data_IF_178808096051
#
_entry.id   IF_178808096051
#
_cell.length_a   1.000
_cell.length_b   1.000
_cell.length_c   1.000
_cell.angle_alpha   90.00
_cell.angle_beta   90.00
_cell.angle_gamma   90.00
#
_symmetry.space_group_name_H-M   'P 1'
#
loop_
_entity.id
_entity.type
_entity.pdbx_description
1 polymer ?
#
# COMPACT_ATOMS: atom_id res chain seq x y z
N UNK A 1 -16.62 73.14 -6.18
CA UNK A 1 -15.98 72.19 -5.24
C UNK A 1 -16.56 71.22 -5.25
N UNK A 2 -16.24 69.79 -6.15
CA UNK A 2 -14.83 69.26 -5.38
C UNK A 2 -14.36 68.78 -7.09
N UNK A 3 -12.73 68.48 -7.07
CA UNK A 3 -11.88 67.68 -6.29
C UNK A 3 -12.32 66.11 -7.06
N UNK A 4 -10.89 65.24 -7.82
CA UNK A 4 -10.59 64.38 -8.69
C UNK A 4 -9.95 63.77 -7.27
N UNK A 5 -10.39 62.21 -7.12
CA UNK A 5 -9.84 61.56 -6.68
C UNK A 5 -9.82 59.89 -7.39
N UNK A 6 -8.93 59.47 -8.59
CA UNK A 6 -7.29 58.90 -8.48
C UNK A 6 -7.75 57.18 -8.15
N UNK A 7 -8.52 56.78 -9.59
CA UNK A 7 -8.57 55.26 -9.95
C UNK A 7 -6.80 54.59 -9.44
N UNK A 8 -7.19 53.34 -8.44
CA UNK A 8 -6.56 52.40 -8.09
C UNK A 8 -6.09 50.90 -9.43
N UNK A 9 -5.39 51.13 -9.68
CA UNK A 9 -5.29 49.62 -10.64
C UNK A 9 -4.91 48.58 -9.46
N UNK A 10 -5.25 48.02 -9.05
CA UNK A 10 -4.82 46.60 -8.34
C UNK A 10 -4.83 45.20 -9.66
N UNK A 11 -4.00 44.95 -10.24
CA UNK A 11 -3.05 43.71 -11.05
C UNK A 11 -3.43 42.32 -10.24
N UNK A 12 -4.82 41.70 -10.92
CA UNK A 12 -5.10 40.28 -10.64
C UNK A 12 -4.31 39.68 -11.57
N UNK A 13 -2.97 38.71 -11.55
CA UNK A 13 -2.44 37.83 -12.18
C UNK A 13 -3.00 36.61 -12.40
N UNK A 14 -3.57 36.33 -13.58
CA UNK A 14 -4.55 34.35 -13.79
C UNK A 14 -3.86 34.07 -14.46
N UNK A 15 -2.90 32.96 -14.17
CA UNK A 15 -2.62 31.51 -15.50
C UNK A 15 -3.63 31.25 -15.58
N UNK A 16 -3.52 30.94 -16.87
CA UNK A 16 -4.30 30.12 -18.18
C UNK A 16 -3.83 29.16 -18.31
N UNK A 17 -3.77 27.45 -17.81
CA UNK A 17 -3.31 26.39 -19.00
C UNK A 17 -3.92 26.59 -20.63
N UNK A 18 -3.00 26.09 -21.41
CA UNK A 18 -2.61 26.08 -22.75
C UNK A 18 -3.92 24.77 -23.03
N UNK A 19 -4.17 24.93 -24.27
CA UNK A 19 -5.19 23.70 -24.85
C UNK A 19 -4.62 24.29 -26.57
N UNK A 20 -3.58 24.03 -27.10
CA UNK A 20 -3.55 24.03 -28.28
C UNK A 20 -4.51 23.38 -29.13
N UNK A 21 -5.05 23.80 -30.00
CA UNK A 21 -5.38 23.04 -31.51
C UNK A 21 -5.58 24.19 -33.01
N UNK A 22 -4.27 23.46 -33.46
CA UNK A 22 -4.28 24.37 -34.77
C UNK A 22 -4.95 23.60 -36.11
N UNK A 23 -5.57 24.36 -36.88
CA UNK A 23 -5.82 24.07 -38.14
C UNK A 23 -6.50 24.48 -38.87
N UNK A 24 -6.48 25.80 -40.08
CA UNK A 24 -6.98 26.04 -41.05
C UNK A 24 -8.48 26.42 -41.18
N UNK A 25 -8.44 28.27 -41.44
CA UNK A 25 -9.33 28.92 -42.08
C UNK A 25 -8.76 29.49 -43.05
N UNK A 26 -9.52 28.60 -44.23
CA UNK A 26 -9.00 29.59 -45.49
C UNK A 26 -10.27 29.96 -46.47
N UNK A 27 -10.07 31.41 -46.55
CA UNK A 27 -10.88 31.58 -47.75
C UNK A 27 -11.87 31.26 -48.40
N UNK A 28 -12.97 32.76 -48.42
CA UNK A 28 -13.84 32.78 -49.64
C UNK A 28 -14.90 33.79 -49.28
N UNK A 29 -14.24 34.91 -49.98
CA UNK A 29 -15.22 36.25 -50.36
C UNK A 29 -15.76 36.23 -51.53
N UNK A 30 -17.08 36.13 -51.88
CA UNK A 30 -17.57 36.44 -52.87
C UNK A 30 -19.28 36.32 -52.57
N UNK A 31 -19.93 37.29 -52.87
CA UNK A 31 -21.26 37.49 -53.85
C UNK A 31 -22.49 37.13 -53.25
N UNK A 32 -23.63 37.97 -52.97
CA UNK A 32 -24.92 38.47 -53.09
C UNK A 32 -26.08 37.60 -53.19
N UNK A 33 -26.72 37.12 -51.97
CA UNK A 33 -28.53 37.91 -52.56
C UNK A 33 -29.29 37.99 -51.42
N UNK A 34 -30.31 38.59 -51.94
CA UNK A 34 -30.65 39.86 -51.39
C UNK A 34 -31.62 39.70 -49.69
N UNK A 35 -32.04 40.44 -48.60
CA UNK A 35 -32.64 40.76 -48.31
C UNK A 35 -32.84 39.17 -47.11
N UNK A 36 -33.07 40.28 -45.74
CA UNK A 36 -33.65 39.97 -44.68
C UNK A 36 -33.20 40.68 -43.49
N UNK A 37 -34.20 41.80 -42.62
CA UNK A 37 -33.92 42.76 -41.35
C UNK A 37 -33.16 41.93 -40.33
N UNK A 38 -32.25 42.37 -39.86
CA UNK A 38 -31.85 41.92 -38.24
C UNK A 38 -30.50 43.14 -38.06
N UNK A 39 -31.28 44.30 -37.48
CA UNK A 39 -30.76 45.25 -36.60
C UNK A 39 -29.91 44.13 -35.49
N UNK A 40 -28.33 43.16 -35.54
CA UNK A 40 -27.64 43.00 -34.37
C UNK A 40 -27.64 43.79 -33.41
N UNK A 41 -28.67 44.11 -32.33
CA UNK A 41 -28.38 44.34 -30.81
C UNK A 41 -27.95 43.40 -30.34
N UNK A 42 -26.27 43.04 -30.22
CA UNK A 42 -25.32 42.85 -29.07
C UNK A 42 -26.21 43.32 -27.96
N UNK A 43 -27.32 42.97 -27.17
CA UNK A 43 -27.25 43.02 -25.97
C UNK A 43 -26.20 41.85 -25.19
N UNK A 44 -24.94 42.50 -24.74
CA UNK A 44 -23.73 41.77 -24.21
C UNK A 44 -24.73 41.32 -22.82
N UNK A 45 -25.40 40.83 -22.61
CA UNK A 45 -25.88 40.71 -21.18
C UNK A 45 -24.12 40.27 -20.10
N UNK A 46 -24.25 41.19 -19.60
CA UNK A 46 -23.23 41.03 -18.42
C UNK A 46 -23.17 39.85 -18.14
N UNK A 47 -21.94 38.95 -18.18
CA UNK A 47 -21.55 38.18 -16.99
C UNK A 47 -21.24 39.36 -15.41
N UNK A 48 -22.91 38.98 -14.88
CA UNK A 48 -22.58 39.52 -13.86
C UNK A 48 -21.41 38.59 -12.95
N UNK A 49 -20.42 39.10 -12.58
CA UNK A 49 -19.29 38.17 -11.30
C UNK A 49 -20.17 37.60 -10.57
N UNK A 50 -20.30 36.92 -10.60
CA UNK A 50 -21.87 35.76 -9.73
C UNK A 50 -20.63 35.81 -8.43
N UNK A 51 -21.18 36.81 -7.40
CA UNK A 51 -21.14 37.14 -6.03
C UNK A 51 -21.07 35.84 -5.27
N UNK A 52 -19.81 34.96 -4.22
CA UNK A 52 -20.11 34.27 -3.32
C UNK A 52 -20.87 34.84 -2.08
N UNK A 53 -21.91 34.66 -1.85
CA UNK A 53 -22.50 35.98 -1.36
C UNK A 53 -23.11 35.60 0.22
N UNK A 54 -23.05 34.14 0.36
CA UNK A 54 -23.93 33.54 1.50
C UNK A 54 -22.66 32.57 1.78
N UNK A 55 -23.50 31.59 2.98
CA UNK A 55 -22.70 30.42 2.88
C UNK A 55 -23.45 29.26 2.61
N UNK A 56 -23.58 28.13 2.43
CA UNK A 56 -24.16 27.03 2.01
C UNK A 56 -23.69 26.35 2.56
N UNK A 57 -24.61 25.40 3.40
CA UNK A 57 -24.60 24.56 4.13
C UNK A 57 -25.21 23.74 3.90
N UNK A 58 -24.27 21.92 4.31
CA UNK A 58 -25.29 20.64 4.19
C UNK A 58 -25.73 20.69 5.97
N UNK A 59 -26.97 19.64 5.88
CA UNK A 59 -27.50 19.37 6.69
C UNK A 59 -27.79 18.04 7.09
N UNK A 60 -28.09 17.33 8.35
CA UNK A 60 -28.78 15.95 8.35
C UNK A 60 -30.28 16.51 8.82
N UNK A 61 -30.83 16.39 7.93
CA UNK A 61 -32.69 16.57 8.23
C UNK A 61 -33.15 15.65 9.23
N UNK A 62 -32.61 14.73 9.67
CA UNK A 62 -33.55 14.03 10.46
C UNK A 62 -32.65 14.30 11.88
N UNK A 63 -31.87 14.78 12.21
CA UNK A 63 -30.83 15.09 13.74
C UNK A 63 -30.76 17.24 13.89
N UNK A 64 -31.11 17.47 12.27
CA UNK A 64 -30.79 19.05 12.55
C UNK A 64 -29.78 19.49 13.06
N UNK A 65 -28.50 18.62 12.58
CA UNK A 65 -27.09 19.11 12.98
C UNK A 65 -26.62 19.54 11.68
N UNK A 66 -26.21 20.44 11.55
CA UNK A 66 -25.16 20.47 10.23
C UNK A 66 -23.81 19.80 10.05
N UNK A 67 -23.46 18.92 8.74
CA UNK A 67 -22.53 18.44 8.50
C UNK A 67 -21.44 19.09 8.22
N UNK A 68 -21.40 19.82 7.12
CA UNK A 68 -20.43 21.08 6.79
C UNK A 68 -20.66 21.79 5.84
N UNK A 69 -19.82 23.14 5.62
CA UNK A 69 -20.29 24.07 4.50
C UNK A 69 -20.28 23.07 3.03
N UNK A 70 -20.75 23.89 2.27
CA UNK A 70 -20.80 23.00 0.78
C UNK A 70 -20.00 23.79 0.08
N UNK A 71 -18.77 23.74 -0.85
CA UNK A 71 -18.18 24.17 -1.66
C UNK A 71 -18.60 23.75 -3.35
N UNK A 72 -18.12 24.75 -4.14
CA UNK A 72 -18.51 24.04 -5.23
C UNK A 72 -17.39 23.26 -5.96
N UNK A 73 -18.19 22.50 -6.88
CA UNK A 73 -18.25 21.11 -7.66
C UNK A 73 -17.42 20.04 -6.32
N UNK A 74 -18.14 19.96 -5.31
CA UNK A 74 -18.00 19.11 -4.45
C UNK A 74 -18.89 17.48 -4.61
N UNK A 75 -18.10 16.62 -4.11
CA UNK A 75 -18.84 15.35 -4.10
C UNK A 75 -19.11 14.67 -2.87
N UNK A 76 -20.22 14.25 -2.19
CA UNK A 76 -20.71 14.07 -1.14
C UNK A 76 -21.07 12.79 -0.99
N UNK A 77 -20.61 11.18 -0.67
CA UNK A 77 -20.85 9.95 -0.48
C UNK A 77 -21.91 10.30 0.52
N UNK A 78 -23.28 9.56 0.29
CA UNK A 78 -24.34 9.14 1.25
C UNK A 78 -23.93 8.20 2.06
N UNK A 79 -23.05 7.46 2.23
CA UNK A 79 -22.84 6.26 3.14
C UNK A 79 -22.24 7.06 4.10
N UNK A 80 -21.63 8.50 3.99
CA UNK A 80 -20.82 9.20 4.78
C UNK A 80 -21.65 10.21 5.46
N UNK A 81 -22.31 11.02 4.54
CA UNK A 81 -22.91 12.09 4.72
C UNK A 81 -24.38 12.01 5.45
N UNK A 82 -25.19 10.58 4.96
CA UNK A 82 -26.91 9.65 5.54
C UNK A 82 -27.42 10.52 4.41
N UNK A 83 -28.54 9.90 4.58
CA UNK A 83 -29.53 9.90 3.17
C UNK A 83 -30.44 10.83 3.39
N UNK A 84 -30.96 11.54 4.46
CA UNK A 84 -31.54 12.11 4.63
C UNK A 84 -31.33 13.78 5.08
N UNK A 85 -30.89 14.81 4.29
CA UNK A 85 -30.27 15.85 4.25
C UNK A 85 -30.85 16.90 3.50
N UNK A 86 -30.67 17.97 4.16
CA UNK A 86 -31.21 19.65 3.66
C UNK A 86 -29.93 20.49 3.30
N UNK A 87 -30.31 21.33 2.25
CA UNK A 87 -29.00 22.53 2.48
C UNK A 87 -29.73 23.63 2.62
N UNK A 88 -28.88 24.48 3.17
CA UNK A 88 -28.99 25.93 3.92
C UNK A 88 -28.62 26.78 3.86
N UNK A 89 -29.22 27.80 3.28
CA UNK A 89 -28.84 29.08 2.66
C UNK A 89 -28.25 29.93 4.06
N UNK A 90 -27.10 30.63 3.95
CA UNK A 90 -26.98 31.60 5.82
C UNK A 90 -25.82 32.58 4.88
N UNK A 91 -27.08 33.65 4.81
CA UNK A 91 -26.61 34.98 4.05
C UNK A 91 -25.98 35.76 5.45
N UNK A 92 -24.33 36.36 4.64
CA UNK A 92 -24.15 37.07 5.30
C UNK A 92 -24.91 38.68 6.34
N UNK A 93 -26.09 39.10 6.10
CA UNK A 93 -26.90 39.80 6.38
C UNK A 93 -28.68 39.48 6.37
N UNK A 94 -29.27 40.26 7.53
CA UNK A 94 -30.45 39.78 6.75
C UNK A 94 -31.64 40.11 5.28
N UNK A 95 -31.90 39.04 4.77
CA UNK A 95 -32.73 38.72 3.80
C UNK A 95 -33.97 38.63 3.86
N UNK A 96 -35.36 39.03 2.74
CA UNK A 96 -36.11 39.13 2.77
C UNK A 96 -36.65 37.37 2.49
N UNK A 97 -36.10 37.13 1.56
CA UNK A 97 -36.48 35.39 1.49
C UNK A 97 -34.98 34.98 0.39
N UNK A 98 -35.13 33.58 0.37
CA UNK A 98 -34.13 33.10 -0.35
C UNK A 98 -34.69 32.01 -1.50
N UNK A 99 -34.44 31.84 -2.91
CA UNK A 99 -34.72 31.40 -3.68
C UNK A 99 -33.96 30.37 -4.09
N UNK A 100 -34.46 28.54 -3.82
CA UNK A 100 -33.38 27.88 -4.51
C UNK A 100 -33.21 27.08 -6.05
N UNK A 101 -33.01 27.05 -6.76
CA UNK A 101 -33.71 26.43 -8.20
C UNK A 101 -32.18 25.56 -8.70
N UNK A 102 -32.56 24.51 -8.74
CA UNK A 102 -31.80 23.32 -9.14
C UNK A 102 -31.56 23.10 -10.99
N UNK A 103 -30.70 22.43 -11.19
CA UNK A 103 -30.47 21.79 -12.81
C UNK A 103 -31.73 20.49 -12.68
N UNK A 104 -31.90 20.08 -11.77
CA UNK A 104 -32.87 18.92 -11.77
C UNK A 104 -34.19 19.03 -11.45
N UNK A 105 -34.65 20.51 -12.07
CA UNK A 105 -36.10 20.56 -12.31
C UNK A 105 -36.79 21.40 -10.56
N UNK A 106 -36.31 21.25 -9.86
CA UNK A 106 -37.06 21.80 -8.42
C UNK A 106 -36.20 23.08 -7.84
N UNK A 107 -36.97 23.80 -7.43
CA UNK A 107 -37.19 25.46 -7.34
C UNK A 107 -37.73 25.23 -5.58
N UNK A 108 -37.48 26.16 -4.80
CA UNK A 108 -38.22 26.67 -4.21
C UNK A 108 -37.68 27.99 -2.92
N UNK A 109 -38.72 28.49 -2.42
CA UNK A 109 -38.41 29.83 -1.86
C UNK A 109 -38.61 30.09 -0.32
N UNK A 110 -37.47 30.01 0.27
CA UNK A 110 -37.75 30.12 2.01
C UNK A 110 -37.75 31.98 2.55
N UNK A 111 -39.07 32.64 2.75
CA UNK A 111 -38.75 33.45 3.53
C UNK A 111 -38.77 33.86 4.80
N UNK A 112 -38.63 32.87 6.02
CA UNK A 112 -38.30 32.62 7.11
C UNK A 112 -36.92 31.57 6.91
N UNK A 113 -35.79 32.47 8.17
CA UNK A 113 -34.86 31.81 8.49
C UNK A 113 -34.96 30.13 9.75
N UNK A 114 -34.65 29.62 9.69
CA UNK A 114 -33.48 29.29 8.29
C UNK A 114 -34.25 28.95 7.37
N UNK A 115 -33.07 29.43 6.46
CA UNK A 115 -33.43 29.50 4.90
C UNK A 115 -33.19 27.99 3.90
N UNK A 116 -33.59 27.12 4.14
CA UNK A 116 -33.68 25.79 3.97
C UNK A 116 -34.14 25.15 2.55
N UNK A 117 -33.45 24.50 1.66
CA UNK A 117 -34.16 24.06 0.30
C UNK A 117 -35.47 23.58 0.53
N UNK A 118 -35.36 22.52 1.14
CA UNK A 118 -36.51 21.48 1.48
C UNK A 118 -37.04 21.99 2.62
N UNK A 119 -37.02 23.29 3.64
CA UNK A 119 -37.52 23.84 4.15
C UNK A 119 -37.25 23.49 5.82
N UNK A 120 -38.07 24.16 6.70
CA UNK A 120 -37.90 23.39 7.75
C UNK A 120 -39.95 23.94 8.70
N UNK A 121 -40.19 23.17 9.52
CA UNK A 121 -41.23 22.88 10.15
C UNK A 121 -41.22 23.47 11.66
N UNK A 122 -41.09 24.06 11.71
CA UNK A 122 -41.01 24.44 13.38
C UNK A 122 -39.85 24.32 13.90
N UNK A 123 -38.63 24.56 13.18
CA UNK A 123 -37.22 24.33 13.60
C UNK A 123 -37.07 23.14 12.94
N UNK A 124 -37.87 22.03 12.70
CA UNK A 124 -37.42 20.46 12.38
C UNK A 124 -37.25 20.57 10.58
N UNK A 125 -35.74 20.09 9.99
CA UNK A 125 -36.02 20.54 8.72
C UNK A 125 -36.49 18.76 8.12
N UNK A 126 -37.10 19.66 6.75
CA UNK A 126 -37.34 18.67 5.93
C UNK A 126 -36.24 17.56 5.34
N UNK A 127 -36.46 16.33 4.86
CA UNK A 127 -36.04 15.51 4.37
C UNK A 127 -36.06 15.34 2.75
N UNK A 128 -34.77 15.93 1.90
CA UNK A 128 -34.50 15.78 0.19
C UNK A 128 -35.13 14.06 -0.42
N UNK A 129 -36.32 14.21 -0.23
CA UNK A 129 -37.02 12.48 -0.46
C UNK A 129 -36.28 12.35 -1.77
N UNK A 130 -36.45 13.04 -2.43
CA UNK A 130 -36.09 12.84 -4.22
C UNK A 130 -34.59 12.73 -4.58
N UNK A 131 -34.28 13.03 -3.45
CA UNK A 131 -32.49 12.57 -4.18
C UNK A 131 -32.01 11.23 -4.21
N UNK A 132 -32.03 10.46 -4.09
CA UNK A 132 -32.13 9.39 -4.61
C UNK A 132 -32.04 8.90 -6.30
N UNK A 133 -32.85 9.81 -6.78
CA UNK A 133 -33.44 9.98 -8.18
C UNK A 133 -32.04 10.64 -8.77
N UNK A 134 -31.43 11.12 -7.99
CA UNK A 134 -30.37 12.46 -8.28
C UNK A 134 -28.87 11.37 -8.24
N UNK A 135 -28.64 11.00 -8.07
CA UNK A 135 -26.95 9.80 -7.49
C UNK A 135 -26.28 10.00 -9.18
N UNK A 136 -25.49 10.69 -8.76
CA UNK A 136 -24.04 10.34 -9.97
C UNK A 136 -24.41 11.18 -10.99
N UNK A 137 -25.22 12.28 -10.40
CA UNK A 137 -25.06 13.52 -11.19
C UNK A 137 -24.95 14.87 -11.18
N UNK A 138 -24.28 15.87 -11.49
CA UNK A 138 -24.25 17.12 -10.66
C UNK A 138 -25.45 17.69 -11.09
N UNK A 139 -25.68 18.25 -9.55
CA UNK A 139 -26.35 19.14 -9.91
C UNK A 139 -26.45 20.75 -8.87
N UNK A 140 -26.50 21.39 -10.26
CA UNK A 140 -26.00 22.42 -10.06
C UNK A 140 -27.32 23.65 -9.64
N UNK A 141 -27.31 24.05 -7.96
CA UNK A 141 -28.22 25.23 -7.61
C UNK A 141 -27.48 26.24 -8.04
N UNK A 142 -28.63 27.34 -8.08
CA UNK A 142 -28.72 28.62 -8.12
C UNK A 142 -29.61 29.18 -7.13
N UNK A 143 -29.31 29.72 -5.91
CA UNK A 143 -29.90 30.43 -4.72
C UNK A 143 -29.74 31.98 -4.97
N UNK A 144 -30.97 32.64 -5.06
CA UNK A 144 -31.08 34.31 -5.13
C UNK A 144 -31.71 34.35 -3.89
N UNK A 145 -30.91 35.76 -3.53
CA UNK A 145 -31.30 36.37 -2.29
C UNK A 145 -32.14 37.79 -2.71
N UNK A 146 -33.17 37.77 -1.37
CA UNK A 146 -34.15 38.98 -2.08
C UNK A 146 -33.90 39.63 -0.88
N UNK A 147 -34.74 41.20 -1.37
CA UNK A 147 -34.86 42.17 -0.10
C UNK A 147 -36.42 42.02 0.58
N UNK A 148 -37.07 41.37 -0.28
CA UNK A 148 -38.39 41.33 -0.06
C UNK A 148 -39.12 39.59 0.10
N UNK A 149 -39.86 39.36 0.81
CA UNK A 149 -40.87 37.65 1.27
C UNK A 149 -40.62 37.26 0.04
N UNK A 150 -40.97 35.62 0.02
CA UNK A 150 -41.57 35.68 -1.32
C UNK A 150 -41.41 35.12 -2.49
N UNK A 151 -39.51 35.68 -2.88
CA UNK A 151 -38.61 35.46 -3.72
C UNK A 151 -39.09 36.96 -4.39
N UNK A 152 -39.11 38.21 -4.01
CA UNK A 152 -39.77 39.27 -4.45
C UNK A 152 -39.03 40.47 -4.12
N UNK A 153 -39.07 41.94 -4.64
CA UNK A 153 -38.23 42.76 -4.25
C UNK A 153 -36.47 42.94 -5.29
N UNK A 154 -35.79 43.48 -4.89
CA UNK A 154 -34.56 43.31 -5.29
C UNK A 154 -33.73 42.20 -5.38
N UNK A 155 -33.06 41.69 -6.18
CA UNK A 155 -31.98 40.81 -5.82
C UNK A 155 -30.99 41.66 -5.11
N UNK A 156 -30.61 40.80 -4.31
CA UNK A 156 -29.49 41.54 -2.98
C UNK A 156 -28.45 40.72 -3.19
N UNK A 157 -27.79 39.54 -3.53
CA UNK A 157 -26.48 38.59 -4.32
C UNK A 157 -27.50 37.21 -4.33
N UNK A 158 -26.49 36.53 -5.24
CA UNK A 158 -26.62 35.42 -5.53
C UNK A 158 -25.74 33.99 -5.44
N UNK A 159 -25.92 32.72 -5.00
CA UNK A 159 -24.71 32.04 -4.79
C UNK A 159 -24.80 30.78 -6.12
N UNK A 160 -24.30 30.78 -7.31
CA UNK A 160 -24.38 28.93 -7.64
C UNK A 160 -23.28 27.84 -7.35
N UNK A 161 -23.10 26.88 -7.10
CA UNK A 161 -23.04 25.76 -7.23
C UNK A 161 -23.25 24.61 -7.36
N UNK A 162 -21.71 23.79 -7.83
CA UNK A 162 -22.29 22.78 -8.55
C UNK A 162 -21.73 21.10 -7.43
N UNK A 163 -22.63 20.09 -6.70
CA UNK A 163 -22.97 19.38 -6.14
C UNK A 163 -23.08 17.80 -6.41
N UNK A 164 -22.22 17.12 -6.41
CA UNK A 164 -23.01 15.64 -7.17
C UNK A 164 -23.18 14.96 -5.83
N UNK A 165 -23.92 14.37 -5.50
CA UNK A 165 -24.11 13.12 -4.16
C UNK A 165 -24.22 11.51 -4.83
N UNK A 166 -22.88 10.94 -4.22
CA UNK A 166 -22.59 9.27 -5.17
C UNK A 166 -23.15 8.72 -3.64
N UNK A 167 -23.99 7.01 -3.71
CA UNK A 167 -23.84 5.90 -3.67
C UNK A 167 -23.18 5.14 -3.53
N UNK A 168 -22.39 4.04 -3.21
CA UNK A 168 -21.25 3.17 -4.05
C UNK A 168 -22.37 1.95 -3.76
N UNK A 169 -22.38 1.83 -4.48
CA UNK A 169 -23.55 0.55 -4.95
C UNK A 169 -22.58 -0.87 -3.70
N UNK A 170 -23.84 -1.90 -3.52
CA UNK A 170 -22.49 -2.64 -2.41
C UNK A 170 -21.52 -3.42 -3.95
N UNK A 171 -20.75 -3.76 -3.41
CA UNK A 171 -19.75 -5.09 -4.48
C UNK A 171 -20.62 -5.97 -4.28
N UNK A 172 -20.81 -6.55 -5.58
CA UNK A 172 -21.49 -7.80 -5.88
C UNK A 172 -20.72 -9.03 -6.82
N UNK A 173 -19.63 -8.52 -6.86
CA UNK A 173 -18.92 -9.10 -7.91
C UNK A 173 -17.71 -10.41 -6.77
N UNK A 174 -18.19 -11.65 -6.92
CA UNK A 174 -17.55 -12.22 -5.57
C UNK A 174 -15.19 -12.65 -6.39
N UNK A 175 -14.57 -12.55 -5.14
CA UNK A 175 -13.21 -12.99 -5.78
C UNK A 175 -13.26 -13.84 -7.29
N UNK A 176 -11.95 -13.92 -7.48
CA UNK A 176 -11.46 -15.48 -7.99
C UNK A 176 -11.54 -16.08 -7.14
N UNK A 177 -11.43 -17.62 -7.57
CA UNK A 177 -11.36 -18.50 -6.65
C UNK A 177 -9.51 -18.72 -6.45
N UNK A 178 -9.29 -18.91 -5.38
CA UNK A 178 -7.40 -19.04 -5.03
C UNK A 178 -7.16 -20.47 -5.90
N UNK A 179 -5.60 -20.02 -6.56
CA UNK A 179 -5.31 -21.29 -7.42
C UNK A 179 -4.09 -21.72 -6.77
N UNK A 180 -3.23 -22.79 -7.25
CA UNK A 180 -2.43 -23.52 -6.51
C UNK A 180 -2.76 -24.08 -5.33
N UNK A 181 -3.42 -24.40 -4.93
CA UNK A 181 -3.64 -24.58 -3.58
C UNK A 181 -2.52 -26.21 -3.62
N UNK A 182 -1.31 -26.34 -2.59
CA UNK A 182 -0.59 -27.08 -2.42
C UNK A 182 0.02 -27.00 -0.67
N UNK A 183 -0.03 -28.65 -0.64
CA UNK A 183 0.94 -29.11 0.84
C UNK A 183 2.09 -28.93 0.63
N UNK A 184 3.16 -28.22 1.64
CA UNK A 184 4.51 -27.57 1.82
C UNK A 184 4.67 -28.54 2.37
N UNK A 185 4.21 -29.10 3.37
CA UNK A 185 4.67 -30.31 4.70
C UNK A 185 3.57 -30.78 5.43
N UNK A 186 3.43 -32.16 6.03
CA UNK A 186 2.89 -32.23 7.01
C UNK A 186 3.59 -33.02 8.25
N UNK A 187 3.03 -33.29 9.50
CA UNK A 187 3.60 -33.90 10.68
C UNK A 187 2.24 -35.30 11.12
N UNK A 188 2.31 -36.00 12.30
CA UNK A 188 1.18 -36.84 12.43
C UNK A 188 -0.01 -36.03 12.94
N UNK A 189 0.40 -34.79 13.10
CA UNK A 189 -0.91 -33.87 13.62
C UNK A 189 -1.06 -32.49 13.48
N UNK A 190 -0.21 -31.94 12.02
CA UNK A 190 -0.18 -30.68 11.61
C UNK A 190 -0.31 -30.94 9.97
N UNK A 191 -0.68 -30.05 9.13
CA UNK A 191 -0.75 -30.02 7.79
C UNK A 191 -0.14 -28.42 7.31
N UNK A 192 0.94 -27.85 6.80
CA UNK A 192 1.06 -26.97 6.34
C UNK A 192 0.69 -26.90 4.54
N UNK A 193 -0.32 -25.46 4.27
CA UNK A 193 -0.77 -25.35 2.79
C UNK A 193 -0.37 -24.08 2.24
N UNK A 194 0.09 -23.86 1.35
CA UNK A 194 0.08 -22.61 0.52
C UNK A 194 -1.05 -22.35 -0.90
N UNK A 195 -1.11 -21.42 -1.15
CA UNK A 195 -1.90 -21.04 -2.62
C UNK A 195 -1.68 -19.92 -3.17
N UNK A 196 -1.86 -19.36 -4.51
CA UNK A 196 -2.11 -18.54 -4.89
C UNK A 196 -3.42 -17.32 -4.53
N UNK A 197 -2.60 -15.59 -4.64
CA UNK A 197 -3.51 -15.22 -3.56
C UNK A 197 -4.58 -15.24 -5.11
N UNK A 198 -6.19 -14.56 -4.22
CA UNK A 198 -7.53 -14.63 -5.41
C UNK A 198 -7.05 -12.95 -5.66
N UNK A 199 -7.55 -12.35 -6.81
CA UNK A 199 -8.03 -11.09 -7.26
C UNK A 199 -9.48 -10.77 -6.89
N UNK A 200 -9.70 -9.58 -6.77
CA UNK A 200 -11.23 -8.95 -7.37
C UNK A 200 -11.02 -8.00 -7.02
N UNK A 201 -12.64 -6.96 -7.52
CA UNK A 201 -12.29 -5.67 -8.51
C UNK A 201 -12.53 -4.40 -7.48
N UNK A 202 -12.93 -4.83 -6.34
CA UNK A 202 -12.50 -3.79 -4.90
C UNK A 202 -11.34 -4.53 -4.02
N UNK A 203 -11.59 -5.84 -3.83
CA UNK A 203 -10.39 -6.05 -3.20
C UNK A 203 -10.75 -7.57 -2.06
N UNK A 204 -10.17 -8.64 -1.89
CA UNK A 204 -9.69 -9.37 -1.11
C UNK A 204 -9.32 -9.17 0.18
N UNK A 205 -10.09 -9.68 1.57
CA UNK A 205 -10.10 -8.84 2.97
C UNK A 205 -9.54 -10.50 3.71
N UNK A 206 -9.98 -11.72 3.15
CA UNK A 206 -9.36 -13.00 3.61
C UNK A 206 -10.05 -14.11 2.85
N UNK A 207 -9.66 -15.70 3.42
CA UNK A 207 -9.19 -16.18 3.14
C UNK A 207 -10.60 -17.41 3.85
N UNK A 208 -11.19 -18.61 3.40
CA UNK A 208 -11.54 -19.56 4.47
C UNK A 208 -11.06 -21.01 3.44
N UNK A 209 -10.82 -21.45 4.91
CA UNK A 209 -10.14 -22.88 4.63
C UNK A 209 -11.19 -23.84 4.94
N UNK A 210 -11.44 -24.96 3.76
CA UNK A 210 -12.38 -26.31 4.76
C UNK A 210 -11.16 -27.32 4.60
N UNK A 211 -11.59 -27.98 5.78
CA UNK A 211 -11.07 -29.20 6.25
C UNK A 211 -12.22 -30.13 6.24
N UNK A 212 -12.30 -30.94 5.41
CA UNK A 212 -13.33 -31.99 5.02
C UNK A 212 -14.72 -31.32 5.16
N UNK A 213 -14.59 -30.34 4.65
CA UNK A 213 -15.94 -29.84 4.18
C UNK A 213 -16.13 -28.83 5.65
N UNK A 214 -15.92 -28.39 6.85
CA UNK A 214 -15.63 -28.01 8.20
C UNK A 214 -14.58 -26.69 7.54
N UNK A 215 -15.45 -25.33 7.73
CA UNK A 215 -14.86 -24.07 7.23
C UNK A 215 -14.32 -23.71 8.72
N UNK A 216 -13.05 -22.52 8.53
CA UNK A 216 -11.91 -21.82 9.10
C UNK A 216 -11.73 -20.65 8.36
N UNK A 217 -12.53 -19.51 8.85
CA UNK A 217 -11.98 -18.00 8.35
C UNK A 217 -10.90 -17.13 8.99
N UNK A 218 -9.90 -17.33 7.87
CA UNK A 218 -8.64 -16.85 7.97
C UNK A 218 -8.41 -15.02 7.34
N UNK A 219 -7.81 -14.33 8.06
CA UNK A 219 -6.66 -13.02 7.31
C UNK A 219 -6.47 -13.19 6.21
N UNK A 220 -6.40 -11.99 5.77
CA UNK A 220 -5.82 -12.01 3.94
C UNK A 220 -4.44 -12.75 3.87
N UNK A 221 -4.22 -14.00 3.75
CA UNK A 221 -2.81 -14.58 4.28
C UNK A 221 -2.52 -16.15 2.74
N UNK A 222 -1.53 -16.42 2.56
CA UNK A 222 -1.72 -17.43 1.56
C UNK A 222 -0.78 -18.75 1.81
N UNK A 223 -0.17 -18.95 3.28
CA UNK A 223 -0.18 -19.76 3.59
C UNK A 223 -0.71 -19.92 5.15
N UNK A 224 -1.20 -20.93 5.43
CA UNK A 224 -1.82 -21.70 6.71
C UNK A 224 -0.82 -22.95 7.25
N UNK A 225 -1.03 -23.47 8.73
CA UNK A 225 -1.03 -24.51 9.21
C UNK A 225 -2.04 -25.02 9.80
N UNK A 226 -2.57 -26.00 9.26
CA UNK A 226 -3.32 -27.09 10.17
C UNK A 226 -2.99 -27.86 11.15
N UNK A 227 -3.85 -27.53 12.67
CA UNK A 227 -3.14 -28.04 13.49
C UNK A 227 -4.28 -28.98 14.50
N UNK A 228 -3.69 -30.16 15.38
CA UNK A 228 -4.33 -30.81 16.09
C UNK A 228 -5.19 -31.98 15.30
N UNK A 229 -4.60 -32.19 13.94
CA UNK A 229 -5.11 -33.29 13.63
C UNK A 229 -4.79 -34.56 13.64
N UNK A 230 -5.43 -35.96 13.56
CA UNK A 230 -5.32 -37.36 14.02
C UNK A 230 -4.11 -37.88 12.96
N UNK A 231 -3.09 -38.58 13.34
CA UNK A 231 -1.80 -39.29 12.45
C UNK A 231 -2.69 -39.96 11.89
N UNK A 232 -2.06 -40.68 10.73
CA UNK A 232 -2.39 -41.26 9.50
C UNK A 232 -3.52 -41.55 9.04
N UNK A 233 -4.16 -40.15 9.07
CA UNK A 233 -5.48 -39.60 8.31
C UNK A 233 -5.56 -38.63 7.07
N UNK A 234 -6.41 -39.42 6.08
CA UNK A 234 -6.35 -38.67 5.09
C UNK A 234 -6.73 -37.22 5.30
N UNK A 235 -6.84 -36.17 4.74
CA UNK A 235 -7.91 -34.76 4.56
C UNK A 235 -7.89 -34.26 3.70
N UNK A 236 -9.37 -33.94 3.66
CA UNK A 236 -9.56 -33.37 2.12
C UNK A 236 -9.32 -31.52 2.42
N UNK A 237 -8.30 -30.93 1.75
CA UNK A 237 -8.28 -29.41 1.60
C UNK A 237 -9.02 -28.70 -0.10
N UNK A 238 -9.62 -27.57 1.10
CA UNK A 238 -9.95 -26.30 -0.18
C UNK A 238 -9.81 -24.88 0.50
N UNK A 239 -9.68 -23.94 -0.68
CA UNK A 239 -9.59 -22.85 0.05
C UNK A 239 -11.11 -21.39 -0.85
N UNK A 240 -11.27 -20.90 -0.40
CA UNK A 240 -12.02 -20.00 -0.88
C UNK A 240 -11.47 -18.76 -0.55
N UNK A 241 -11.44 -17.45 -1.41
CA UNK A 241 -11.22 -15.90 -1.03
C UNK A 241 -12.68 -15.34 -0.54
N UNK A 242 -12.78 -14.42 0.50
CA UNK A 242 -13.27 -13.48 0.86
C UNK A 242 -13.06 -11.87 0.51
N UNK A 243 -13.99 -11.06 -0.02
CA UNK A 243 -14.03 -9.77 0.13
C UNK A 243 -14.85 -8.98 1.36
N UNK A 244 -14.81 -7.76 1.26
CA UNK A 244 -15.00 -6.58 1.79
C UNK A 244 -16.84 -6.85 1.63
N UNK A 245 -17.37 -7.15 0.99
CA UNK A 245 -18.85 -7.38 1.11
C UNK A 245 -19.18 -8.06 1.25
N UNK A 246 -18.64 -9.48 1.76
CA UNK A 246 -18.97 -10.78 2.11
C UNK A 246 -19.20 -11.69 1.32
N UNK A 247 -18.64 -11.33 0.09
CA UNK A 247 -18.46 -12.43 -1.55
C UNK A 247 -17.98 -13.83 -1.18
N UNK A 248 -18.23 -14.67 -1.46
CA UNK A 248 -17.32 -16.11 -1.29
C UNK A 248 -16.98 -16.32 -3.34
N UNK A 249 -15.69 -15.89 -3.11
CA UNK A 249 -15.14 -17.21 -4.44
C UNK A 249 -15.62 -18.75 -4.58
N UNK A 250 -15.69 -19.58 -5.56
CA UNK A 250 -15.82 -20.85 -5.90
C UNK A 250 -14.63 -21.34 -5.01
N UNK A 251 -14.61 -22.71 -4.95
CA UNK A 251 -13.37 -23.28 -4.09
C UNK A 251 -12.29 -23.56 -5.46
N UNK A 252 -11.04 -23.24 -4.57
CA UNK A 252 -9.70 -23.89 -5.02
C UNK A 252 -9.74 -25.54 -5.56
N UNK A 253 -8.84 -25.58 -6.34
CA UNK A 253 -8.51 -26.92 -6.42
C UNK A 253 -8.25 -27.62 -4.76
N UNK A 254 -8.88 -28.86 -4.94
CA UNK A 254 -9.22 -29.96 -3.62
C UNK A 254 -7.57 -30.53 -3.54
N UNK A 255 -7.13 -30.58 -2.22
CA UNK A 255 -5.85 -31.24 -1.80
C UNK A 255 -6.12 -32.32 -1.14
N UNK A 256 -5.14 -33.59 -1.12
CA UNK A 256 -5.88 -34.43 -0.03
C UNK A 256 -4.22 -34.38 -0.19
N UNK A 257 -4.17 -34.59 1.90
CA UNK A 257 -3.22 -34.97 2.43
C UNK A 257 -3.12 -35.68 3.45
N UNK A 258 -2.53 -37.13 3.90
CA UNK A 258 -2.85 -38.06 4.66
C UNK A 258 -1.33 -37.77 5.81
N UNK A 259 -1.70 -37.24 6.71
CA UNK A 259 -1.04 -37.40 8.11
C UNK A 259 0.05 -38.27 8.55
N UNK A 260 1.10 -37.96 8.80
CA UNK A 260 2.66 -38.94 8.84
C UNK A 260 1.60 -39.86 10.35
N UNK A 261 2.03 -41.11 10.31
CA UNK A 261 2.13 -42.20 11.17
C UNK A 261 1.99 -41.59 12.19
N UNK A 262 1.74 -41.76 13.79
CA UNK A 262 2.23 -41.37 15.08
C UNK A 262 3.86 -41.08 14.96
N UNK A 263 4.66 -40.47 14.95
CA UNK A 263 6.17 -40.75 15.55
C UNK A 263 6.27 -41.66 16.84
N UNK A 264 5.54 -42.48 16.81
CA UNK A 264 5.68 -43.55 17.90
C UNK A 264 7.20 -43.53 18.33
N UNK A 265 7.63 -43.26 19.23
CA UNK A 265 9.63 -44.00 19.85
C UNK A 265 9.40 -45.46 19.55
N UNK A 266 9.95 -45.59 18.26
CA UNK A 266 9.55 -47.00 18.31
C UNK A 266 11.11 -47.78 18.92
N UNK A 267 10.97 -47.90 19.85
CA UNK A 267 11.61 -49.01 20.57
C UNK A 267 12.41 -50.19 20.01
N UNK A 268 12.55 -50.17 18.81
CA UNK A 268 13.66 -50.96 18.42
C UNK A 268 15.08 -50.50 18.43
N UNK A 269 16.15 -51.80 19.36
CA UNK A 269 17.32 -50.93 19.75
C UNK A 269 18.05 -50.18 18.26
N UNK A 270 17.81 -48.92 18.19
CA UNK A 270 18.63 -48.70 16.94
C UNK A 270 20.19 -48.44 16.80
N UNK A 271 20.75 -48.82 18.94
CA UNK A 271 21.84 -48.82 19.38
C UNK A 271 22.02 -50.32 18.93
N UNK A 272 23.18 -50.70 18.44
CA UNK A 272 23.55 -52.24 18.06
C UNK A 272 25.13 -51.90 18.83
N UNK A 273 25.16 -53.05 20.49
CA UNK A 273 25.96 -53.21 20.95
C UNK A 273 27.01 -54.42 20.28
N UNK A 274 28.53 -53.80 19.74
CA UNK A 274 29.51 -55.50 19.64
C UNK A 274 30.90 -54.97 20.63
N UNK A 275 30.89 -55.75 21.66
CA UNK A 275 31.48 -55.65 22.64
C UNK A 275 31.65 -53.93 23.02
N UNK A 276 32.64 -53.03 23.33
CA UNK A 276 32.71 -52.01 24.20
C UNK A 276 31.95 -51.09 22.92
N UNK A 277 31.20 -51.22 21.97
CA UNK A 277 31.12 -50.08 20.71
C UNK A 277 29.67 -50.37 20.81
N UNK A 278 28.75 -49.29 21.01
CA UNK A 278 27.25 -48.80 20.72
C UNK A 278 27.60 -48.02 19.47
N UNK A 279 27.01 -48.63 18.03
CA UNK A 279 26.70 -48.15 17.06
C UNK A 279 25.14 -47.92 16.47
N UNK A 280 25.32 -46.84 16.03
CA UNK A 280 23.50 -46.26 15.62
C UNK A 280 23.62 -46.44 14.06
N UNK A 281 22.48 -46.83 14.13
CA UNK A 281 22.21 -47.24 12.49
C UNK A 281 21.36 -46.36 12.05
N UNK A 282 21.56 -45.22 11.02
CA UNK A 282 20.39 -44.49 10.81
C UNK A 282 20.99 -42.83 10.52
N UNK A 283 20.09 -41.59 10.45
CA UNK A 283 20.27 -40.66 10.49
C UNK A 283 20.12 -39.54 12.04
N UNK A 284 20.24 -39.12 12.34
CA UNK A 284 19.96 -38.95 14.52
C UNK A 284 19.54 -37.49 13.80
N UNK A 285 18.37 -37.09 14.71
CA UNK A 285 17.22 -35.93 14.70
C UNK A 285 17.10 -35.64 16.17
N UNK A 286 17.36 -34.82 16.52
CA UNK A 286 17.45 -33.66 18.24
C UNK A 286 16.66 -32.74 17.75
N UNK A 287 15.28 -32.82 18.53
CA UNK A 287 14.67 -31.65 18.50
C UNK A 287 13.70 -31.26 17.04
N UNK A 288 14.07 -32.15 16.00
CA UNK A 288 13.20 -32.06 14.42
C UNK A 288 12.81 -33.41 14.28
N UNK A 289 12.37 -33.77 12.98
CA UNK A 289 11.75 -35.42 12.78
C UNK A 289 12.59 -35.49 11.28
N UNK A 290 13.50 -34.31 10.49
CA UNK A 290 14.08 -34.43 9.65
C UNK A 290 15.73 -34.51 9.70
N UNK A 291 16.13 -35.29 8.85
CA UNK A 291 17.73 -34.89 8.21
C UNK A 291 18.14 -34.65 7.20
N UNK A 292 18.60 -33.26 6.86
CA UNK A 292 18.67 -32.83 5.49
C UNK A 292 19.26 -34.08 4.51
N UNK A 293 19.19 -33.66 3.26
CA UNK A 293 20.27 -34.37 2.51
C UNK A 293 21.62 -34.51 2.61
N UNK A 294 22.55 -35.03 2.87
CA UNK A 294 24.20 -34.72 2.61
C UNK A 294 24.27 -35.08 4.29
N UNK A 295 23.51 -34.74 5.43
CA UNK A 295 23.78 -34.95 6.53
C UNK A 295 23.50 -36.53 7.21
N UNK A 296 24.32 -36.47 8.61
CA UNK A 296 23.62 -37.41 9.74
C UNK A 296 23.32 -37.39 10.80
N UNK A 297 23.44 -35.99 10.98
CA UNK A 297 22.92 -35.34 12.19
C UNK A 297 22.09 -34.28 12.06
N UNK A 298 21.08 -33.97 12.94
CA UNK A 298 20.30 -32.34 12.97
C UNK A 298 19.74 -32.16 14.16
N UNK A 299 19.96 -31.03 14.36
CA UNK A 299 19.96 -30.56 16.00
C UNK A 299 19.00 -29.40 16.15
N UNK A 300 18.09 -29.27 16.11
CA UNK A 300 17.01 -28.09 16.39
C UNK A 300 17.67 -27.44 17.83
N UNK A 301 18.22 -27.07 17.78
CA UNK A 301 18.67 -26.18 19.17
C UNK A 301 20.25 -26.14 19.57
N UNK A 302 21.06 -26.12 21.07
CA UNK A 302 22.62 -25.80 20.67
C UNK A 302 23.28 -27.36 21.74
N UNK A 303 24.30 -27.18 20.81
CA UNK A 303 25.18 -28.45 21.00
C UNK A 303 26.23 -27.97 21.77
N UNK A 304 26.64 -29.05 23.20
CA UNK A 304 27.80 -28.68 23.94
C UNK A 304 28.52 -29.69 24.05
N UNK A 305 30.09 -29.01 23.43
CA UNK A 305 30.68 -30.47 23.67
C UNK A 305 31.81 -29.83 24.47
N UNK A 306 33.31 -30.84 25.06
CA UNK A 306 34.13 -30.21 25.42
C UNK A 306 35.37 -30.07 24.56
N UNK A 307 35.05 -31.16 23.55
CA UNK A 307 35.90 -30.63 21.65
C UNK A 307 35.39 -31.66 20.92
N UNK A 308 35.83 -31.05 19.51
CA UNK A 308 34.94 -31.64 18.19
C UNK A 308 36.28 -31.68 17.17
N UNK A 309 36.57 -32.76 16.95
CA UNK A 309 37.59 -33.18 15.74
C UNK A 309 36.57 -32.65 14.35
N UNK A 310 37.02 -31.63 13.40
CA UNK A 310 36.39 -31.99 12.21
C UNK A 310 37.48 -32.13 11.49
N UNK A 311 37.33 -33.20 10.33
CA UNK A 311 38.34 -33.98 9.62
C UNK A 311 37.93 -33.05 8.22
N UNK A 312 38.75 -32.51 7.45
CA UNK A 312 38.86 -31.64 6.29
C UNK A 312 39.94 -31.75 5.62
N UNK A 313 39.45 -31.97 4.46
CA UNK A 313 40.51 -32.92 2.81
C UNK A 313 41.51 -31.84 2.43
N UNK A 314 41.23 -30.24 2.69
CA UNK A 314 42.10 -29.10 2.29
C UNK A 314 42.86 -28.44 3.77
N UNK A 315 43.66 -27.58 3.44
CA UNK A 315 43.99 -26.56 5.19
C UNK A 315 44.68 -25.37 4.01
N UNK A 316 44.36 -23.95 4.56
CA UNK A 316 44.79 -22.94 3.77
C UNK A 316 46.16 -22.81 3.35
N UNK A 317 47.21 -23.45 3.52
CA UNK A 317 48.91 -22.89 3.80
C UNK A 317 49.23 -22.26 2.36
N UNK A 318 48.29 -22.60 1.02
CA UNK A 318 48.63 -21.92 0.12
C UNK A 318 48.60 -20.45 -0.10
N UNK A 319 47.97 -19.46 0.92
CA UNK A 319 48.66 -18.45 1.08
C UNK A 319 49.70 -17.91 1.06
N UNK A 320 50.91 -18.86 1.80
CA UNK A 320 51.91 -18.50 1.53
C UNK A 320 52.96 -18.97 0.22
N UNK A 321 52.12 -19.31 -0.45
CA UNK A 321 52.69 -19.69 -1.84
C UNK A 321 53.07 -18.69 -2.73
N UNK A 322 54.19 -19.15 -3.21
CA UNK A 322 55.28 -17.66 -4.06
C UNK A 322 54.12 -16.94 -5.28
N UNK A 323 53.37 -17.36 -5.68
CA UNK A 323 52.12 -17.24 -7.30
C UNK A 323 50.80 -16.94 -6.34
N UNK A 324 51.01 -16.74 -5.12
CA UNK A 324 50.06 -16.59 -4.44
C UNK A 324 49.49 -14.86 -4.78
N UNK A 325 48.16 -14.58 -5.15
CA UNK A 325 48.24 -12.84 -5.99
C UNK A 325 47.39 -12.51 -4.19
N UNK A 326 47.85 -11.70 -3.31
CA UNK A 326 47.86 -11.04 -2.49
C UNK A 326 46.88 -9.95 -2.93
N UNK A 327 45.49 -9.53 -2.68
CA UNK A 327 44.71 -8.22 -2.93
C UNK A 327 45.87 -6.71 -2.52
N UNK A 328 45.51 -5.73 -2.94
CA UNK A 328 45.71 -4.36 -2.59
C UNK A 328 44.77 -4.22 -1.53
N UNK A 329 45.71 -3.66 -0.34
CA UNK A 329 44.36 -2.74 0.38
C UNK A 329 43.54 -1.83 0.56
N UNK A 330 43.83 -1.24 -1.08
CA UNK A 330 42.73 -1.00 -1.91
C UNK A 330 41.83 -1.33 -2.63
N UNK A 331 41.92 -2.27 -3.37
CA UNK A 331 40.98 -3.21 -3.79
C UNK A 331 39.70 -3.91 -2.61
N UNK A 332 40.70 -4.23 -1.35
CA UNK A 332 40.01 -5.22 -0.02
C UNK A 332 39.26 -3.87 0.28
N UNK A 333 39.65 -2.60 0.39
CA UNK A 333 38.60 -1.18 0.40
C UNK A 333 37.41 -1.25 0.10
N UNK A 334 37.72 -1.13 -1.38
CA UNK A 334 36.84 -1.05 -2.22
C UNK A 334 35.74 -2.07 -2.45
N UNK A 335 36.48 -3.28 -2.35
CA UNK A 335 35.39 -4.48 -2.00
C UNK A 335 34.32 -4.47 -0.68
N UNK A 336 34.74 -3.90 0.21
CA UNK A 336 34.07 -3.75 1.85
C UNK A 336 33.11 -2.73 1.21
N UNK A 337 33.45 -1.70 0.70
CA UNK A 337 32.48 -0.50 0.57
C UNK A 337 31.15 -0.76 -0.52
N UNK A 338 31.98 -1.72 -1.12
CA UNK A 338 31.00 -2.50 -2.41
C UNK A 338 29.93 -3.26 -1.99
N UNK A 339 30.51 -4.18 -0.81
CA UNK A 339 29.96 -5.71 -0.17
C UNK A 339 29.23 -5.91 1.06
N UNK A 340 30.37 -4.58 1.67
CA UNK A 340 30.02 -5.03 3.04
C UNK A 340 30.68 -5.86 3.98
N UNK A 341 31.45 -6.78 3.16
CA UNK A 341 32.38 -7.83 4.04
C UNK A 341 33.18 -8.01 3.34
N UNK A 342 34.42 -8.63 4.20
CA UNK A 342 35.59 -9.58 3.44
C UNK A 342 35.67 -10.28 1.96
N UNK A 343 36.82 -10.06 1.49
CA UNK A 343 36.78 -11.59 -0.01
C UNK A 343 36.31 -12.52 0.37
N UNK A 344 35.79 -13.52 0.04
CA UNK A 344 35.55 -14.68 0.29
C UNK A 344 35.01 -15.19 1.98
N UNK A 345 34.54 -14.23 2.10
CA UNK A 345 33.85 -14.27 3.51
C UNK A 345 31.89 -14.13 3.32
N UNK A 346 31.60 -14.96 3.42
CA UNK A 346 29.84 -15.09 3.52
C UNK A 346 29.46 -13.80 3.65
N UNK A 347 28.51 -12.98 3.39
CA UNK A 347 27.57 -11.95 3.88
C UNK A 347 26.40 -12.24 4.69
N UNK A 348 26.33 -11.77 5.86
CA UNK A 348 25.46 -11.56 6.85
C UNK A 348 24.04 -12.32 6.18
N UNK A 349 23.87 -12.22 5.19
CA UNK A 349 22.30 -12.83 4.63
C UNK A 349 22.26 -14.04 4.22
N UNK A 350 23.68 -14.40 3.64
CA UNK A 350 24.12 -15.97 3.14
C UNK A 350 23.42 -16.10 4.42
N UNK A 351 24.57 -16.32 5.71
CA UNK A 351 24.81 -17.00 6.53
C UNK A 351 23.21 -16.98 7.62
N UNK A 352 22.44 -15.91 7.34
CA UNK A 352 20.87 -15.92 8.36
C UNK A 352 20.08 -17.15 7.08
N UNK A 353 20.54 -17.03 5.48
CA UNK A 353 19.93 -17.91 4.93
C UNK A 353 20.02 -19.46 5.06
N UNK A 354 21.23 -19.52 5.02
CA UNK A 354 21.79 -21.11 4.92
C UNK A 354 22.76 -22.09 6.03
N UNK A 355 22.74 -20.95 7.15
CA UNK A 355 23.64 -21.44 7.71
C UNK A 355 25.08 -21.43 7.69
N UNK A 356 25.98 -22.18 8.69
CA UNK A 356 27.73 -22.05 8.42
C UNK A 356 28.37 -23.09 8.50
N UNK A 357 28.78 -23.70 7.92
CA UNK A 357 29.78 -24.81 8.38
C UNK A 357 30.77 -24.80 8.69
N UNK A 358 31.03 -25.55 9.80
CA UNK A 358 31.88 -24.54 11.25
C UNK A 358 33.86 -25.02 10.48
N UNK A 359 33.94 -26.05 9.64
CA UNK A 359 35.25 -26.52 8.83
C UNK A 359 35.54 -25.63 7.70
N UNK A 360 34.54 -25.43 7.28
CA UNK A 360 35.01 -24.11 5.37
C UNK A 360 35.25 -22.73 6.88
N UNK A 361 34.21 -22.44 7.72
CA UNK A 361 34.49 -20.83 8.16
C UNK A 361 35.92 -20.91 9.10
N UNK A 362 36.28 -22.30 9.53
CA UNK A 362 37.38 -22.13 10.20
C UNK A 362 38.73 -21.94 9.26
N UNK A 363 38.23 -22.77 8.06
CA UNK A 363 39.58 -22.83 6.58
C UNK A 363 39.60 -20.93 6.40
N UNK A 364 38.24 -20.39 6.06
CA UNK A 364 38.22 -19.50 5.84
C UNK A 364 39.11 -18.46 6.86
N UNK A 365 38.72 -18.47 8.14
CA UNK A 365 39.06 -17.38 9.12
C UNK A 365 40.55 -17.61 8.64
N UNK A 366 41.25 -18.85 8.89
CA UNK A 366 42.59 -19.10 9.19
C UNK A 366 43.60 -18.36 7.46
N UNK A 367 42.68 -18.58 6.63
CA UNK A 367 43.31 -18.15 4.89
C UNK A 367 43.31 -16.26 5.38
N UNK A 368 42.33 -16.06 6.23
CA UNK A 368 42.37 -14.41 6.40
C UNK A 368 43.56 -13.75 7.84
N UNK A 369 43.79 -15.11 8.42
CA UNK A 369 45.13 -14.88 9.17
C UNK A 369 46.24 -14.79 8.74
N UNK A 370 46.39 -15.75 7.93
CA UNK A 370 47.38 -15.48 6.80
C UNK A 370 47.89 -14.57 5.69
N UNK A 371 46.46 -13.85 5.17
CA UNK A 371 46.76 -12.71 4.57
C UNK A 371 47.27 -11.95 5.28
N UNK A 372 46.41 -11.77 6.78
CA UNK A 372 46.78 -10.56 7.49
C UNK A 372 48.01 -10.70 7.53
N UNK A 373 49.08 -12.05 8.41
CA UNK A 373 50.33 -11.57 8.51
C UNK A 373 51.26 -11.20 6.70
N UNK A 374 50.61 -11.68 5.73
CA UNK A 374 51.25 -10.92 4.61
C UNK A 374 51.67 -9.85 4.97
N UNK A 375 49.95 -9.02 4.97
CA UNK A 375 49.84 -7.17 4.93
C UNK A 375 51.02 -6.65 6.19
N UNK A 376 51.17 -7.35 7.70
CA UNK A 376 51.89 -6.92 8.41
C UNK A 376 53.23 -6.76 8.14
N UNK A 377 53.93 -8.16 7.42
CA UNK A 377 55.11 -8.47 7.34
C UNK A 377 55.74 -7.05 5.84
N UNK A 378 54.69 -7.06 5.42
CA UNK A 378 54.29 -5.63 3.94
C UNK A 378 55.10 -4.31 4.85
N UNK A 379 54.09 -4.40 5.85
CA UNK A 379 53.91 -3.04 6.64
C UNK A 379 55.28 -3.00 7.66
N UNK A 380 55.46 -4.03 8.30
CA UNK A 380 57.14 -3.76 8.84
C UNK A 380 58.47 -3.34 7.70
N UNK A 381 58.09 -4.20 6.75
CA UNK A 381 59.30 -3.51 5.99
C UNK A 381 59.15 -2.41 5.29
N UNK A 382 58.04 -1.69 5.11
CA UNK A 382 57.67 -0.10 4.86
C UNK A 382 58.27 0.72 5.54
N UNK A 383 57.94 -0.04 7.37
CA UNK A 383 58.11 0.99 8.50
C UNK A 383 60.08 0.91 8.57
N UNK A 384 60.74 -0.16 8.28
CA UNK A 384 62.08 -0.41 8.44
C UNK A 384 62.72 0.67 7.60
N UNK A 385 62.20 0.64 6.07
CA UNK A 385 62.55 1.73 4.72
C UNK A 385 62.68 2.85 5.41
N UNK A 386 60.99 3.29 5.84
CA UNK A 386 61.23 4.90 6.47
C UNK A 386 61.96 5.44 7.33
N UNK A 387 62.14 4.27 8.20
CA UNK A 387 63.24 4.33 9.47
C UNK A 387 64.62 4.91 8.72
N UNK A 388 65.12 4.60 7.96
CA UNK A 388 66.37 4.00 6.69
C UNK A 388 66.56 6.04 6.05
N UNK A 389 65.47 5.95 5.51
CA UNK A 389 64.98 7.26 4.53
C UNK A 389 65.18 8.38 5.89
N UNK A 390 64.20 7.97 7.01
CA UNK A 390 64.54 9.44 8.32
C UNK A 390 65.98 9.60 8.61
N UNK A 391 66.60 8.23 8.37
CA UNK A 391 67.81 8.98 9.29
C UNK A 391 68.71 9.08 8.19
N UNK A 392 68.21 8.97 7.11
CA UNK A 392 69.64 9.89 6.05
C UNK A 392 69.47 10.84 5.76
N UNK A 393 67.89 11.43 5.94
CA UNK A 393 67.46 12.53 5.52
C UNK A 393 67.76 13.80 7.54
N UNK A 394 67.77 12.99 8.31
CA UNK A 394 68.75 13.60 9.29
C UNK A 394 69.87 13.98 9.18
N UNK A 395 70.82 12.83 8.85
CA UNK A 395 72.41 13.63 8.38
C UNK A 395 72.94 14.09 7.72
N UNK A 396 71.75 14.37 6.80
CA UNK A 396 71.96 15.52 5.88
C UNK A 396 71.60 16.81 6.20
N UNK A 397 70.67 17.29 7.28
CA UNK A 397 70.42 19.03 8.20
C UNK A 397 71.66 18.89 8.74
N UNK A 398 72.29 17.86 8.96
CA UNK A 398 73.52 18.65 10.25
C UNK A 398 74.56 18.69 9.30
#
# INVERSE_FOLDING_TARGET
>A
MPITNQLVLIRSSSFLPIIKSHSKISNMKGMFSRGLSLALFFVALSMDAQMDYGTIKLYNALTDQEIQDISDASTYDLNIVGDSLNIVAVPPGSVGSVTFSTTVGESRTESVAPYAFKGDVSGDFMSWLTLPNHLDVPITFTVNYWSAGGGTGSLVGDDVFTITFTKPTPDTTPPSAPSNLASTGNTDTTIEVFWNAASDNVGVTGYKIYLDNSPTTLANVTVHQLTGLTPATSYNIKVRALDAAGNESSDSNTVTVTTDSPSGGGGGSVWSQSGSVASYSGNVAIGTTTVPSGYKMAVEGKIRSREIRVDQDTWPDYVFDKDYQLMTLGEIRKHIEEKGHLPNMPSAKEVQANGVELGEMNNLLLEKIEELTLYILELDKKVETQKEQIKYLESNLK
#
